data_IF_370778119831
#
_entry.id   IF_370778119831
#
_cell.length_a   1.000
_cell.length_b   1.000
_cell.length_c   1.000
_cell.angle_alpha   90.00
_cell.angle_beta   90.00
_cell.angle_gamma   90.00
#
_symmetry.space_group_name_H-M   'P 1'
#
loop_
_entity.id
_entity.type
_entity.pdbx_description
1 polymer ?
#
# COMPACT_ATOMS: atom_id res chain seq x y z
N UNK A 1 -25.81 -5.37 -1.57
CA UNK A 1 -24.09 -5.79 -0.60
C UNK A 1 -24.37 -7.07 -0.56
N UNK A 2 -23.50 -8.08 -0.71
CA UNK A 2 -22.96 -9.61 -0.75
C UNK A 2 -21.52 -9.95 0.24
N UNK A 3 -21.62 -10.60 0.81
CA UNK A 3 -20.47 -11.16 1.92
C UNK A 3 -19.34 -10.83 0.99
N UNK A 4 -18.44 -11.19 1.53
CA UNK A 4 -17.15 -10.55 1.13
C UNK A 4 -16.95 -9.29 -0.18
N UNK A 5 -17.79 -8.87 -0.47
CA UNK A 5 -17.88 -7.42 -1.69
C UNK A 5 -16.60 -6.34 -0.98
N UNK A 6 -15.86 -5.82 -1.82
CA UNK A 6 -15.09 -5.14 -1.26
C UNK A 6 -15.02 -3.82 -2.11
N UNK A 7 -14.96 -2.73 -0.99
CA UNK A 7 -15.16 -1.66 -1.97
C UNK A 7 -13.90 0.14 -1.34
N UNK A 8 -13.69 0.43 -1.45
CA UNK A 8 -13.62 2.02 -1.52
C UNK A 8 -14.26 2.87 -0.67
N UNK A 9 -14.01 3.38 0.38
CA UNK A 9 -15.13 4.08 0.96
C UNK A 9 -14.52 5.39 1.78
N UNK A 10 -15.19 6.72 1.92
CA UNK A 10 -15.36 8.27 2.04
C UNK A 10 -16.10 8.44 2.83
N UNK A 11 -16.14 8.99 3.92
CA UNK A 11 -17.63 9.67 4.11
C UNK A 11 -17.68 10.67 3.80
N UNK A 12 -19.25 11.19 3.58
CA UNK A 12 -20.30 11.78 3.12
C UNK A 12 -20.09 13.56 3.77
N UNK A 13 -20.17 13.59 4.89
CA UNK A 13 -19.31 15.01 5.43
C UNK A 13 -18.10 14.56 6.48
N UNK A 14 -17.29 15.30 6.27
CA UNK A 14 -15.73 15.32 6.97
C UNK A 14 -15.71 16.18 7.74
N UNK A 15 -16.51 17.06 8.29
CA UNK A 15 -16.63 18.43 9.34
C UNK A 15 -16.67 18.38 10.55
N UNK A 16 -17.01 16.68 10.83
CA UNK A 16 -17.99 16.80 12.16
C UNK A 16 -16.75 15.58 13.02
N UNK A 17 -15.65 15.25 12.75
CA UNK A 17 -15.01 13.64 13.32
C UNK A 17 -13.61 13.98 13.78
N UNK A 18 -13.70 13.96 15.27
CA UNK A 18 -12.98 13.93 16.06
C UNK A 18 -11.63 13.04 15.65
N UNK A 19 -11.60 12.10 14.85
CA UNK A 19 -10.18 11.79 13.97
C UNK A 19 -10.33 12.67 12.73
N UNK A 20 -9.01 12.51 12.13
CA UNK A 20 -8.68 12.84 10.97
C UNK A 20 -8.88 11.73 9.93
N UNK A 21 -9.33 12.08 8.41
CA UNK A 21 -9.43 11.04 7.23
C UNK A 21 -8.00 10.37 7.29
N UNK A 22 -7.15 10.71 7.84
CA UNK A 22 -5.09 10.57 7.48
C UNK A 22 -5.23 8.84 8.31
N UNK A 23 -6.47 8.60 8.94
CA UNK A 23 -5.92 7.31 9.89
C UNK A 23 -6.78 5.99 9.48
N UNK A 24 -7.61 6.21 8.40
CA UNK A 24 -8.17 4.81 7.52
C UNK A 24 -7.50 4.40 6.11
N UNK A 25 -7.79 3.12 6.12
CA UNK A 25 -7.17 2.84 4.80
C UNK A 25 -8.42 2.99 3.40
N UNK A 26 -9.45 3.21 3.99
CA UNK A 26 -10.42 3.84 2.97
C UNK A 26 -11.03 2.47 2.44
N UNK A 27 -10.66 0.88 2.68
CA UNK A 27 -10.95 -0.48 2.52
C UNK A 27 -11.60 -0.22 3.44
N UNK A 28 -12.94 -1.05 2.95
CA UNK A 28 -14.31 -2.03 3.79
C UNK A 28 -14.81 -3.18 2.99
N UNK A 29 -14.64 -4.16 3.91
CA UNK A 29 -15.18 -5.26 3.58
C UNK A 29 -16.70 -5.96 4.08
N UNK A 30 -17.98 -6.60 2.96
CA UNK A 30 -18.94 -7.15 3.61
C UNK A 30 -18.51 -8.41 4.42
N UNK A 31 -19.05 -8.05 5.84
CA UNK A 31 -18.73 -9.27 6.67
C UNK A 31 -20.24 -9.68 7.63
N UNK A 32 -20.28 -10.56 7.68
CA UNK A 32 -21.83 -11.12 8.55
C UNK A 32 -22.79 -9.73 8.35
N UNK A 33 -23.04 -9.43 6.88
CA UNK A 33 -24.05 -8.49 6.84
C UNK A 33 -23.61 -7.36 7.20
N UNK A 34 -22.46 -6.92 7.55
CA UNK A 34 -22.09 -5.64 7.87
C UNK A 34 -21.08 -5.21 7.35
N UNK A 35 -21.13 -3.73 6.70
CA UNK A 35 -19.90 -3.23 6.39
C UNK A 35 -18.82 -2.56 7.21
N UNK A 36 -17.44 -3.12 6.95
CA UNK A 36 -16.53 -3.31 8.27
C UNK A 36 -15.35 -2.55 7.33
N UNK A 37 -14.98 -1.45 7.96
CA UNK A 37 -13.34 -0.75 7.70
C UNK A 37 -12.01 -2.25 7.90
N UNK A 38 -11.41 -2.19 7.15
CA UNK A 38 -10.01 -3.15 7.48
C UNK A 38 -8.72 -2.19 7.95
N UNK A 39 -8.76 -0.72 8.15
CA UNK A 39 -7.60 -0.18 9.22
C UNK A 39 -7.69 -0.47 10.57
N UNK A 40 -8.11 -1.22 11.19
CA UNK A 40 -8.40 -1.56 12.56
C UNK A 40 -7.81 -2.76 13.07
N UNK A 41 -7.46 -3.53 11.51
CA UNK A 41 -7.24 -5.08 11.46
C UNK A 41 -8.07 -5.94 12.40
N UNK A 42 -9.52 -5.72 12.77
CA UNK A 42 -10.22 -6.51 13.28
C UNK A 42 -11.89 -6.20 12.90
N UNK A 43 -12.13 -7.28 12.43
CA UNK A 43 -13.36 -6.87 12.28
C UNK A 43 -14.70 -7.06 12.95
N UNK A 44 -14.62 -5.94 14.17
CA UNK A 44 -15.68 -5.95 15.17
C UNK A 44 -16.57 -4.69 14.70
N UNK A 45 -17.58 -4.37 15.62
CA UNK A 45 -18.45 -3.13 15.70
C UNK A 45 -17.71 -1.92 15.70
N UNK A 46 -16.51 -1.46 16.31
CA UNK A 46 -15.46 -0.51 16.00
C UNK A 46 -15.69 0.31 14.50
N UNK A 47 -15.30 -1.07 13.59
CA UNK A 47 -14.69 -0.62 12.38
C UNK A 47 -16.21 -0.97 11.67
N UNK A 48 -17.41 -1.28 12.43
CA UNK A 48 -18.79 -1.12 11.26
C UNK A 48 -18.77 0.45 10.97
N UNK A 49 -18.79 0.56 9.97
CA UNK A 49 -19.26 2.16 8.87
C UNK A 49 -20.95 1.71 8.99
N UNK A 50 -21.70 2.49 8.96
CA UNK A 50 -22.82 3.19 8.61
C UNK A 50 -23.22 3.57 7.49
N UNK A 51 -23.54 2.78 6.28
CA UNK A 51 -23.85 2.86 4.99
C UNK A 51 -24.35 4.14 4.33
N UNK A 52 -25.38 4.77 5.43
CA UNK A 52 -25.62 6.08 4.68
C UNK A 52 -24.70 6.90 5.15
N UNK A 53 -23.59 7.60 6.27
CA UNK A 53 -22.67 8.45 6.02
C UNK A 53 -21.68 8.10 5.59
N UNK A 54 -21.28 6.82 4.62
CA UNK A 54 -20.33 7.10 3.75
C UNK A 54 -20.94 6.49 2.38
N UNK A 55 -19.67 7.56 1.67
CA UNK A 55 -19.76 6.88 -0.13
C UNK A 55 -18.74 5.58 -0.27
N UNK A 56 -19.69 4.90 -0.70
CA UNK A 56 -18.70 3.64 -1.65
C UNK A 56 -18.62 3.88 -2.81
N UNK A 57 -17.77 2.55 -3.30
CA UNK A 57 -16.97 2.49 -4.62
C UNK A 57 -16.72 0.74 -4.98
N UNK A 58 -17.38 0.14 -5.76
CA UNK A 58 -17.34 -1.20 -5.51
C UNK A 58 -15.99 -1.69 -6.45
N UNK A 59 -14.84 -2.31 -5.75
CA UNK A 59 -13.59 -3.27 -6.71
C UNK A 59 -13.60 -4.43 -6.98
N UNK A 60 -14.84 -5.15 -6.38
CA UNK A 60 -14.31 -6.50 -6.29
C UNK A 60 -15.39 -7.43 -4.94
N UNK A 61 -15.78 -8.59 -5.54
CA UNK A 61 -15.57 -9.47 -4.19
C UNK A 61 -14.50 -10.62 -4.45
N UNK A 62 -14.18 -10.90 -3.48
CA UNK A 62 -13.49 -12.06 -2.83
C UNK A 62 -13.44 -13.12 -3.16
N UNK A 63 -14.91 -13.84 -3.31
CA UNK A 63 -15.10 -15.01 -4.13
C UNK A 63 -15.08 -15.10 -5.61
N UNK A 64 -14.70 -13.97 -6.16
CA UNK A 64 -14.94 -14.14 -7.73
C UNK A 64 -13.67 -13.62 -8.19
N UNK A 65 -12.72 -13.28 -7.60
CA UNK A 65 -11.57 -12.26 -7.83
C UNK A 65 -10.41 -13.79 -7.30
N UNK A 66 -9.00 -13.83 -8.01
CA UNK A 66 -7.30 -14.34 -7.68
C UNK A 66 -6.93 -13.65 -6.34
N UNK A 67 -6.44 -14.86 -5.47
CA UNK A 67 -5.85 -13.75 -4.67
C UNK A 67 -4.21 -14.03 -5.51
N UNK A 68 -3.47 -13.02 -6.00
CA UNK A 68 -2.16 -12.44 -6.12
C UNK A 68 -1.10 -12.79 -5.06
N UNK A 69 0.09 -12.67 -5.45
CA UNK A 69 1.22 -12.93 -4.63
C UNK A 69 1.65 -11.56 -4.82
N UNK A 70 2.49 -11.14 -4.03
CA UNK A 70 2.63 -9.54 -3.41
C UNK A 70 3.81 -9.68 -4.43
N UNK A 71 4.11 -8.25 -5.62
CA UNK A 71 5.23 -7.84 -6.29
C UNK A 71 4.31 -8.65 -7.85
N UNK A 72 3.28 -9.10 -7.97
CA UNK A 72 3.06 -9.37 -9.25
C UNK A 72 1.80 -8.63 -9.87
N UNK A 73 1.60 -8.04 -8.87
CA UNK A 73 0.41 -7.39 -9.15
C UNK A 73 0.51 -6.10 -9.96
N UNK A 74 1.93 -5.87 -10.36
CA UNK A 74 2.50 -4.47 -10.91
C UNK A 74 2.58 -4.84 -12.53
N UNK A 75 2.34 -6.29 -13.11
CA UNK A 75 1.83 -6.94 -14.37
C UNK A 75 0.30 -6.94 -14.94
N UNK A 76 -0.26 -6.27 -13.90
CA UNK A 76 -1.59 -5.74 -14.29
C UNK A 76 -1.96 -4.51 -14.78
N UNK A 77 -3.12 -3.62 -14.90
CA UNK A 77 -3.60 -2.53 -15.22
C UNK A 77 -4.47 -2.45 -13.59
N UNK A 78 -4.22 -1.86 -13.02
CA UNK A 78 -4.58 -1.00 -12.12
C UNK A 78 -5.88 -1.24 -11.74
N UNK A 79 -7.00 -0.59 -12.72
CA UNK A 79 -8.67 -1.13 -12.89
C UNK A 79 -8.67 -2.89 -12.19
N UNK A 80 -7.65 -3.60 -12.68
CA UNK A 80 -7.82 -4.73 -12.69
C UNK A 80 -7.40 -5.51 -11.08
N UNK A 81 -7.05 -4.94 -10.60
CA UNK A 81 -6.05 -4.82 -9.50
C UNK A 81 -7.29 -4.46 -7.81
N UNK A 82 -7.23 -5.12 -6.90
CA UNK A 82 -7.46 -4.87 -6.02
C UNK A 82 -6.68 -4.95 -4.44
N UNK A 83 -6.00 -4.31 -4.30
CA UNK A 83 -4.60 -4.30 -2.79
C UNK A 83 -6.07 -3.61 -2.09
N UNK A 84 -5.79 -4.95 -1.18
CA UNK A 84 -5.94 -4.59 -0.05
C UNK A 84 -5.15 -4.20 1.46
N UNK A 85 -3.61 -3.91 1.13
CA UNK A 85 -2.68 -3.46 1.74
C UNK A 85 -2.49 -2.11 2.17
N UNK A 86 -2.42 -1.96 3.62
CA UNK A 86 -2.42 -0.51 4.13
C UNK A 86 -1.61 -0.69 5.31
N UNK A 87 -0.97 0.78 6.03
CA UNK A 87 -0.23 0.71 6.94
C UNK A 87 -0.18 -0.12 8.49
N UNK A 88 -1.28 -0.30 8.20
CA UNK A 88 -1.62 -1.63 9.98
C UNK A 88 -2.16 -2.91 9.07
N UNK A 89 -1.82 -3.43 8.02
CA UNK A 89 -2.03 -4.54 7.21
C UNK A 89 -1.29 -4.53 6.15
N UNK A 90 0.26 -4.66 6.30
CA UNK A 90 0.74 -4.74 4.71
C UNK A 90 1.06 -6.63 4.33
N UNK A 91 0.30 -7.08 4.97
CA UNK A 91 -0.02 -8.55 4.25
C UNK A 91 -1.46 -8.74 4.03
N UNK A 92 -1.92 -7.82 3.97
CA UNK A 92 -3.19 -8.25 3.21
C UNK A 92 -3.17 -8.92 1.77
N UNK A 93 -4.37 -9.51 1.59
CA UNK A 93 -4.07 -10.06 0.45
C UNK A 93 -4.30 -8.97 -1.23
N UNK A 94 -3.81 -9.12 -1.80
CA UNK A 94 -3.97 -8.24 -3.32
C UNK A 94 -4.80 -9.43 -4.31
N UNK A 95 -6.72 -8.54 -4.87
CA UNK A 95 -6.81 -9.29 -5.56
C UNK A 95 -6.97 -9.39 -7.24
N UNK A 96 -7.11 -9.79 -7.95
CA UNK A 96 -7.33 -9.25 -9.69
C UNK A 96 -8.41 -10.42 -10.31
N UNK A 97 -8.98 -9.39 -10.51
CA UNK A 97 -10.67 -9.28 -11.31
C UNK A 97 -10.10 -10.78 -12.40
N UNK A 98 -11.06 -12.06 -12.36
CA UNK A 98 -11.33 -12.83 -13.17
C UNK A 98 -10.80 -12.68 -14.61
N UNK A 99 -10.45 -13.20 -15.91
CA UNK A 99 -9.82 -13.00 -16.94
C UNK A 99 -9.15 -11.62 -17.10
N UNK A 100 -8.40 -10.79 -16.09
CA UNK A 100 -7.67 -9.98 -15.99
C UNK A 100 -6.31 -10.50 -16.65
N UNK A 101 -5.88 -10.07 -17.92
CA UNK A 101 -4.63 -10.30 -18.88
C UNK A 101 -3.36 -9.40 -18.31
N UNK A 102 -2.32 -9.96 -18.14
CA UNK A 102 -0.75 -9.28 -18.34
C UNK A 102 -0.74 -8.12 -19.31
N UNK A 103 -0.20 -7.03 -18.85
CA UNK A 103 -0.46 -5.61 -19.94
C UNK A 103 1.07 -5.17 -19.92
N UNK A 104 1.66 -5.62 -21.06
CA UNK A 104 3.13 -5.33 -21.72
C UNK A 104 3.45 -4.08 -21.32
N UNK A 105 2.64 -2.81 -21.66
CA UNK A 105 2.83 -1.17 -21.54
C UNK A 105 2.89 -0.85 -19.88
N UNK A 106 2.10 -1.69 -19.36
CA UNK A 106 2.40 -1.63 -17.61
C UNK A 106 3.83 -2.14 -17.36
N UNK A 107 3.91 -3.36 -17.79
CA UNK A 107 5.21 -4.49 -16.97
C UNK A 107 6.67 -3.61 -17.53
N UNK A 108 6.48 -2.85 -18.46
CA UNK A 108 7.72 -1.78 -19.33
C UNK A 108 8.03 -1.02 -17.99
N UNK A 109 6.48 -0.17 -17.97
CA UNK A 109 6.91 0.92 -17.25
C UNK A 109 7.29 0.94 -16.13
N UNK A 110 6.88 -0.62 -15.21
CA UNK A 110 7.17 -0.99 -14.08
C UNK A 110 9.07 -1.26 -14.27
N UNK A 111 9.17 -2.03 -15.32
CA UNK A 111 10.32 -2.26 -15.42
C UNK A 111 11.11 -0.92 -15.38
N UNK A 112 11.24 -0.10 -16.27
CA UNK A 112 11.83 1.28 -16.32
C UNK A 112 12.10 1.85 -15.00
N UNK A 113 10.93 1.96 -14.02
CA UNK A 113 11.13 2.69 -12.67
C UNK A 113 11.64 2.08 -11.84
N UNK A 114 11.56 0.93 -12.12
CA UNK A 114 12.76 0.07 -10.94
C UNK A 114 14.22 0.36 -11.80
N UNK A 115 14.59 0.13 -12.68
CA UNK A 115 15.85 0.48 -13.31
C UNK A 115 16.37 1.67 -12.65
N UNK A 116 15.16 2.60 -12.68
CA UNK A 116 15.76 4.39 -11.87
C UNK A 116 15.55 4.53 -10.54
N UNK A 117 14.90 3.42 -9.75
CA UNK A 117 14.96 3.51 -8.16
C UNK A 117 16.50 2.75 -8.01
N UNK A 118 16.94 1.88 -8.55
CA UNK A 118 18.17 0.74 -8.46
C UNK A 118 19.32 2.24 -8.87
N UNK A 119 19.17 2.47 -9.57
CA UNK A 119 20.10 3.61 -9.75
C UNK A 119 20.32 4.81 -8.92
N UNK A 120 19.35 4.98 -8.38
CA UNK A 120 19.30 6.00 -7.39
C UNK A 120 19.80 5.39 -6.30
N UNK A 121 19.18 4.29 -5.96
CA UNK A 121 20.07 3.56 -4.56
C UNK A 121 21.44 3.19 -4.84
N UNK A 122 21.51 3.10 -6.24
CA UNK A 122 23.62 3.11 -6.62
C UNK A 122 24.33 4.08 -6.30
N UNK A 123 23.94 5.36 -6.13
CA UNK A 123 24.29 6.47 -6.18
C UNK A 123 24.35 7.34 -4.67
N UNK A 124 23.05 6.40 -3.91
CA UNK A 124 23.39 7.03 -2.34
C UNK A 124 24.45 6.08 -2.01
N UNK A 125 24.14 4.74 -2.50
CA UNK A 125 25.37 3.72 -1.85
C UNK A 125 26.29 4.46 -2.19
N UNK A 126 26.89 5.09 -3.03
CA UNK A 126 28.27 5.11 -3.69
C UNK A 126 28.90 6.59 -2.66
N UNK A 127 27.21 7.63 -2.57
CA UNK A 127 27.69 8.48 -1.47
C UNK A 127 28.15 8.14 -0.47
N UNK A 128 27.58 7.10 0.53
CA UNK A 128 27.66 6.66 1.43
C UNK A 128 29.12 5.98 1.76
N UNK A 129 29.44 5.83 0.77
CA UNK A 129 30.81 4.86 0.77
C UNK A 129 31.82 5.83 0.41
N UNK A 130 31.99 6.60 0.12
CA UNK A 130 32.49 8.22 -0.06
C UNK A 130 32.47 8.54 1.67
N UNK A 131 31.68 9.11 2.26
CA UNK A 131 31.90 9.96 3.27
C UNK A 131 32.11 8.54 4.62
N UNK A 132 32.00 7.44 4.29
CA UNK A 132 32.64 6.55 5.13
C UNK A 132 34.16 6.44 4.50
N UNK A 133 34.90 6.35 3.64
CA UNK A 133 36.30 6.71 3.35
C UNK A 133 36.52 7.84 3.94
N UNK A 134 35.97 8.79 3.81
CA UNK A 134 36.51 9.90 4.54
C UNK A 134 36.47 10.51 6.01
N UNK A 135 35.36 9.42 6.41
CA UNK A 135 35.66 8.83 8.01
C UNK A 135 36.98 7.89 8.37
N UNK A 136 36.58 7.18 8.02
CA UNK A 136 37.72 6.25 8.19
C UNK A 136 39.39 7.05 8.30
N UNK A 137 39.82 7.84 7.07
CA UNK A 137 40.84 8.55 7.25
C UNK A 137 41.05 9.89 8.47
N UNK A 138 39.45 9.85 8.80
CA UNK A 138 39.70 11.01 9.73
C UNK A 138 40.24 10.09 11.01
N UNK A 139 39.33 8.79 11.20
CA UNK A 139 39.86 7.94 12.58
C UNK A 139 40.95 7.44 12.46
N UNK A 140 42.07 7.16 11.12
CA UNK A 140 43.13 6.67 11.35
C UNK A 140 44.14 7.93 11.53
N UNK A 141 43.90 8.95 11.27
CA UNK A 141 44.53 10.49 11.45
C UNK A 141 44.11 10.67 13.16
N UNK A 142 43.58 10.11 13.86
CA UNK A 142 42.81 10.10 15.01
C UNK A 142 42.36 11.23 15.70
N UNK A 143 41.69 12.27 14.64
CA UNK A 143 40.59 13.17 14.63
C UNK A 143 39.13 12.99 14.49
N UNK A 144 38.82 11.81 15.62
CA UNK A 144 37.68 11.62 16.12
C UNK A 144 36.55 12.17 16.66
N UNK A 145 36.85 13.55 17.09
CA UNK A 145 35.10 14.63 17.29
C UNK A 145 34.74 14.44 15.86
N UNK A 146 35.59 14.92 14.82
CA UNK A 146 34.87 15.43 13.42
C UNK A 146 34.24 14.27 13.10
N UNK A 147 33.97 12.87 13.49
CA UNK A 147 33.53 12.15 12.96
C UNK A 147 31.52 12.32 13.48
N UNK A 148 31.04 11.51 12.39
CA UNK A 148 29.50 11.21 12.59
C UNK A 148 29.47 10.68 11.23
N UNK A 149 29.17 9.22 11.92
CA UNK A 149 28.79 8.30 11.02
C UNK A 149 27.65 7.60 10.94
#
# INVERSE_FOLDING_TARGET
>A
MRERDIYKWRWKDEHDREVPYCGYSQLCVVWKGGLYDTYCGVLSERSRLDPNAVEIEFLGNEDDMIKLLAGIENYYRPEDVVDMRHPNNPRAPIYLKRGAERNAGIMLAWALTEIEKNHARIRASQNRIKALHHAVTQIESGRLDDVYV
#
